data_IF_665873073325
#
_entry.id   IF_665873073325
#
_cell.length_a   1.000
_cell.length_b   1.000
_cell.length_c   1.000
_cell.angle_alpha   90.00
_cell.angle_beta   90.00
_cell.angle_gamma   90.00
#
_symmetry.space_group_name_H-M   'P 1'
#
loop_
_entity.id
_entity.type
_entity.pdbx_description
1 polymer ?
#
# COMPACT_ATOMS: atom_id res chain seq x y z
N UNK A 1 99.52 8.76 -19.56
CA UNK A 1 99.05 8.21 -20.26
C UNK A 1 97.74 7.68 -20.19
N UNK A 2 96.32 7.83 -20.65
CA UNK A 2 95.08 7.30 -20.85
C UNK A 2 94.20 7.56 -19.35
N UNK A 3 93.49 8.21 -20.12
CA UNK A 3 91.67 8.82 -19.29
C UNK A 3 91.18 8.18 -18.45
N UNK A 4 90.87 7.97 -17.27
CA UNK A 4 89.66 7.96 -16.81
C UNK A 4 88.55 8.90 -16.04
N UNK A 5 87.46 8.99 -16.90
CA UNK A 5 86.53 9.57 -16.70
C UNK A 5 85.90 9.41 -14.79
N UNK A 6 85.64 10.46 -14.35
CA UNK A 6 85.06 10.70 -12.72
C UNK A 6 83.86 11.35 -13.34
N UNK A 7 82.74 10.26 -12.95
CA UNK A 7 81.33 10.67 -12.76
C UNK A 7 80.50 11.85 -11.68
N UNK A 8 79.84 12.67 -11.73
CA UNK A 8 79.41 13.55 -10.69
C UNK A 8 77.86 12.61 -10.54
N UNK A 9 78.10 12.28 -9.21
CA UNK A 9 76.81 11.57 -8.93
C UNK A 9 75.93 12.60 -8.24
N UNK A 10 74.89 13.20 -8.80
CA UNK A 10 73.73 13.89 -8.26
C UNK A 10 72.88 13.39 -7.37
N UNK A 11 72.51 13.96 -6.12
CA UNK A 11 71.77 13.38 -5.21
C UNK A 11 70.47 13.35 -5.79
N UNK A 12 69.77 12.61 -6.36
CA UNK A 12 68.10 12.95 -6.09
C UNK A 12 67.45 12.51 -4.77
N UNK A 13 66.88 13.61 -4.19
CA UNK A 13 66.06 13.40 -3.11
C UNK A 13 65.02 13.17 -3.60
N UNK A 14 64.46 11.41 -3.38
CA UNK A 14 63.08 10.96 -3.65
C UNK A 14 62.31 11.52 -2.45
N UNK A 15 61.52 12.39 -2.38
CA UNK A 15 60.19 13.03 -2.11
C UNK A 15 59.76 11.36 -1.65
N UNK A 16 59.47 10.98 -0.93
CA UNK A 16 58.40 9.95 -0.96
C UNK A 16 56.95 10.39 -0.29
N UNK A 17 56.49 10.90 -1.47
CA UNK A 17 55.03 11.48 -1.11
C UNK A 17 53.84 10.03 -0.24
N UNK A 18 54.01 10.52 1.27
CA UNK A 18 53.02 9.91 1.63
C UNK A 18 51.85 10.19 1.07
N UNK A 19 51.05 9.14 0.16
CA UNK A 19 49.90 8.89 -0.54
C UNK A 19 48.91 9.07 0.90
N UNK A 20 48.97 10.18 1.52
CA UNK A 20 47.41 9.70 2.37
C UNK A 20 46.56 9.62 1.89
N UNK A 21 45.41 8.40 2.14
CA UNK A 21 44.24 8.23 2.16
C UNK A 21 43.77 8.96 2.41
N UNK A 22 42.97 9.77 1.86
CA UNK A 22 41.77 10.73 2.45
C UNK A 22 40.95 10.27 3.45
N UNK A 23 40.69 10.13 4.61
CA UNK A 23 40.21 10.02 6.03
C UNK A 23 38.65 9.46 5.44
N UNK A 24 38.32 8.42 5.54
CA UNK A 24 37.17 7.73 5.47
C UNK A 24 35.78 8.95 5.81
N UNK A 25 34.95 9.09 4.50
CA UNK A 25 33.91 10.17 5.18
C UNK A 25 32.97 9.72 6.29
N UNK A 26 32.54 9.83 7.36
CA UNK A 26 32.14 9.90 8.76
C UNK A 26 30.68 9.46 7.99
N UNK A 27 30.63 8.27 8.89
CA UNK A 27 28.81 7.96 9.03
C UNK A 27 28.64 8.58 9.24
N UNK A 28 26.99 8.33 8.66
CA UNK A 28 25.66 9.28 8.82
C UNK A 28 25.07 8.75 9.95
N UNK A 29 24.16 9.50 11.08
CA UNK A 29 23.52 8.84 11.90
C UNK A 29 22.14 9.26 11.46
N UNK A 30 21.29 7.89 11.61
CA UNK A 30 19.65 8.07 11.92
C UNK A 30 19.50 7.95 13.34
N UNK A 31 18.64 9.22 13.99
CA UNK A 31 17.81 9.01 15.34
C UNK A 31 16.18 9.13 14.99
N UNK A 32 15.94 8.48 16.16
CA UNK A 32 14.36 8.88 16.43
C UNK A 32 14.13 7.85 17.57
N UNK A 33 12.92 7.89 17.79
CA UNK A 33 12.21 6.86 19.16
C UNK A 33 10.81 6.09 18.85
N UNK A 34 10.90 4.57 19.40
CA UNK A 34 9.44 3.84 18.46
C UNK A 34 8.61 4.15 20.11
N UNK A 35 7.64 4.29 19.80
CA UNK A 35 6.15 4.60 20.58
C UNK A 35 5.02 4.17 19.81
N UNK A 36 4.44 3.72 20.90
CA UNK A 36 2.99 3.96 20.89
C UNK A 36 2.18 4.22 22.06
N UNK A 37 0.44 4.26 22.10
CA UNK A 37 -0.90 4.85 22.68
C UNK A 37 -1.25 4.09 23.62
N UNK A 38 -1.20 2.98 23.37
CA UNK A 38 -1.72 1.77 24.05
C UNK A 38 -1.14 1.78 25.95
N UNK A 39 -1.91 1.86 26.60
CA UNK A 39 -1.60 1.72 27.77
C UNK A 39 -0.92 -0.07 28.51
N UNK A 40 -0.22 -0.21 27.66
CA UNK A 40 0.25 -1.68 27.61
C UNK A 40 1.38 -1.87 27.62
N UNK A 41 2.08 -2.59 29.04
CA UNK A 41 3.11 -2.75 28.53
C UNK A 41 4.43 -3.58 27.80
N UNK A 42 5.61 -3.61 27.48
CA UNK A 42 5.83 -4.61 26.34
C UNK A 42 6.79 -5.63 27.57
N UNK A 43 7.02 -6.81 27.31
CA UNK A 43 7.64 -8.15 27.98
C UNK A 43 9.14 -7.02 28.58
N UNK A 44 9.74 -7.69 29.43
CA UNK A 44 10.95 -7.62 29.75
C UNK A 44 12.22 -7.87 28.94
N UNK A 45 11.86 -9.44 28.43
CA UNK A 45 12.74 -9.59 27.12
C UNK A 45 12.62 -9.38 25.62
N UNK A 46 11.48 -8.53 25.72
CA UNK A 46 10.90 -7.78 24.52
C UNK A 46 12.57 -7.09 24.05
N UNK A 47 12.92 -7.38 21.84
CA UNK A 47 13.87 -6.94 21.78
C UNK A 47 13.26 -5.58 20.37
N UNK A 48 13.88 -4.82 20.58
CA UNK A 48 13.55 -3.99 19.31
C UNK A 48 14.69 -4.09 18.24
N UNK A 49 14.20 -3.95 16.92
CA UNK A 49 15.05 -3.82 15.48
C UNK A 49 14.75 -2.75 14.99
N UNK A 50 15.68 -1.87 14.16
CA UNK A 50 15.48 -0.89 13.41
C UNK A 50 16.19 -1.07 12.27
N UNK A 51 16.00 -1.15 11.10
CA UNK A 51 16.21 -1.39 9.76
C UNK A 51 16.34 -0.29 8.48
N UNK A 52 17.20 -0.06 8.00
CA UNK A 52 17.07 0.53 6.79
C UNK A 52 16.90 -0.26 5.75
N UNK A 53 16.33 -0.27 4.56
CA UNK A 53 16.20 -0.82 3.71
C UNK A 53 16.38 -0.37 2.12
N UNK A 54 16.93 -0.51 1.18
CA UNK A 54 16.81 0.22 0.25
C UNK A 54 15.99 -0.36 -1.14
N UNK A 55 15.91 0.41 -1.93
CA UNK A 55 14.84 -0.13 -3.15
C UNK A 55 15.30 0.52 -3.99
N UNK A 56 16.20 -0.15 -5.43
CA UNK A 56 16.58 -0.01 -6.31
C UNK A 56 15.52 -0.90 -7.71
N UNK A 57 16.20 -0.41 -8.93
CA UNK A 57 16.24 -1.29 -10.31
C UNK A 57 16.27 -3.30 -10.22
N UNK A 58 16.96 -2.73 -9.06
CA UNK A 58 17.65 -4.37 -9.18
C UNK A 58 16.87 -5.39 -7.34
N UNK A 59 16.00 -4.66 -7.12
CA UNK A 59 15.64 -5.45 -5.77
C UNK A 59 15.73 -4.52 -4.57
N UNK A 60 15.72 -5.18 -3.74
CA UNK A 60 16.04 -4.65 -2.34
C UNK A 60 17.00 -5.15 -1.43
N UNK A 61 17.83 -4.16 -0.64
CA UNK A 61 19.08 -4.54 0.15
C UNK A 61 18.92 -3.99 1.43
N UNK A 62 19.37 -4.76 2.92
CA UNK A 62 19.87 -3.86 3.76
C UNK A 62 21.22 -3.20 3.53
N UNK A 63 20.66 -2.05 4.17
CA UNK A 63 21.50 -0.75 4.43
C UNK A 63 22.21 -0.88 6.06
N UNK A 64 21.67 -0.68 6.96
CA UNK A 64 21.68 -0.14 8.01
C UNK A 64 20.99 -1.41 9.26
N UNK A 65 21.20 -1.97 10.53
CA UNK A 65 20.59 -2.66 11.12
C UNK A 65 20.71 -1.90 12.62
N UNK A 66 20.02 -1.66 13.69
CA UNK A 66 20.21 -1.51 15.00
C UNK A 66 19.20 -2.70 15.95
N UNK A 67 19.86 -3.48 16.53
CA UNK A 67 18.95 -4.33 17.75
C UNK A 67 19.33 -3.96 19.12
N UNK A 68 18.41 -3.23 19.77
CA UNK A 68 18.03 -3.51 20.91
C UNK A 68 17.96 -4.41 21.97
N UNK A 69 18.13 -5.01 23.19
CA UNK A 69 17.48 -5.70 23.77
C UNK A 69 17.25 -4.95 25.04
N UNK A 70 15.83 -4.96 25.21
CA UNK A 70 14.88 -3.87 26.13
C UNK A 70 15.06 -4.00 27.18
N UNK A 71 15.32 -5.17 27.72
CA UNK A 71 15.24 -5.73 29.36
C UNK A 71 14.41 -4.63 30.39
N UNK A 72 13.29 -4.70 29.88
CA UNK A 72 12.01 -3.97 30.35
C UNK A 72 11.62 -2.61 30.52
N UNK A 73 12.76 -1.88 29.50
CA UNK A 73 12.17 -0.41 28.86
C UNK A 73 10.83 -0.63 28.24
N UNK A 74 10.45 0.36 28.48
CA UNK A 74 8.98 0.67 28.01
C UNK A 74 9.25 1.89 26.77
N UNK A 75 8.47 2.25 25.98
CA UNK A 75 8.11 3.45 24.98
C UNK A 75 8.08 4.64 25.88
N UNK A 76 8.95 5.75 25.46
CA UNK A 76 9.39 5.21 24.48
C UNK A 76 10.68 5.10 24.48
N UNK A 77 11.21 4.62 23.02
CA UNK A 77 11.86 3.67 22.79
C UNK A 77 13.41 4.59 22.29
N UNK A 78 14.41 5.46 22.33
CA UNK A 78 15.40 6.24 21.49
C UNK A 78 15.95 5.29 20.78
N UNK A 79 16.46 5.45 19.36
CA UNK A 79 17.57 4.72 18.74
C UNK A 79 18.55 5.37 18.09
N UNK A 80 19.42 5.47 18.22
CA UNK A 80 20.58 5.79 17.23
C UNK A 80 21.26 4.62 16.31
N UNK A 81 21.07 4.91 14.91
CA UNK A 81 21.40 3.94 13.85
C UNK A 81 22.47 4.36 12.87
N UNK A 82 23.75 4.02 12.88
CA UNK A 82 25.22 4.33 12.26
C UNK A 82 24.89 4.16 10.82
N UNK A 83 24.77 4.71 9.51
CA UNK A 83 25.07 4.23 8.22
C UNK A 83 26.24 4.76 7.49
N UNK A 84 26.89 3.76 6.86
CA UNK A 84 27.76 3.73 5.86
C UNK A 84 27.35 4.63 4.79
N UNK A 85 27.97 5.60 4.52
CA UNK A 85 27.88 6.88 3.04
C UNK A 85 28.48 5.93 2.20
N UNK A 86 29.06 4.97 1.92
CA UNK A 86 28.96 4.27 1.23
C UNK A 86 28.41 2.61 0.33
N UNK A 87 27.65 2.88 1.60
CA UNK A 87 26.18 1.67 1.24
C UNK A 87 25.25 2.38 0.45
N UNK A 88 25.17 3.61 0.40
CA UNK A 88 23.82 4.30 -0.12
C UNK A 88 23.96 4.23 -1.22
N UNK A 89 22.71 4.04 -2.27
CA UNK A 89 22.75 4.09 -3.47
C UNK A 89 22.01 5.69 -3.61
N UNK A 90 22.30 6.92 -4.15
CA UNK A 90 21.52 8.23 -4.01
C UNK A 90 20.48 8.02 -4.79
N UNK A 91 20.42 6.99 -5.61
CA UNK A 91 18.77 6.92 -6.64
C UNK A 91 17.46 5.86 -6.00
N UNK A 92 18.48 5.48 -5.00
CA UNK A 92 17.43 4.25 -4.29
C UNK A 92 16.33 4.69 -3.18
N UNK A 93 15.06 4.41 -2.52
CA UNK A 93 14.42 4.63 -2.07
C UNK A 93 14.73 4.11 -1.13
N UNK A 94 14.96 4.66 0.39
CA UNK A 94 15.15 3.87 1.35
C UNK A 94 14.34 4.07 2.45
N UNK A 95 13.87 2.90 3.10
CA UNK A 95 12.83 2.80 4.15
C UNK A 95 13.18 1.69 5.69
N UNK A 96 12.69 2.93 6.28
CA UNK A 96 13.16 3.15 8.13
C UNK A 96 11.98 1.91 8.09
N UNK A 97 12.41 1.15 9.10
CA UNK A 97 11.35 0.28 9.87
C UNK A 97 12.07 0.25 11.45
N UNK A 98 10.88 0.43 12.95
CA UNK A 98 10.93 -0.37 14.06
C UNK A 98 10.11 -1.60 13.57
N UNK A 99 10.84 -2.49 15.03
CA UNK A 99 9.76 -3.37 15.62
C UNK A 99 10.45 -4.12 16.64
N UNK A 100 9.04 -4.43 17.12
CA UNK A 100 9.20 -4.60 18.50
C UNK A 100 8.73 -6.80 18.42
N UNK A 101 10.11 -7.07 18.94
CA UNK A 101 10.06 -8.54 18.79
C UNK A 101 9.80 -9.47 20.41
N UNK A 102 8.84 -10.44 20.70
CA UNK A 102 9.54 -11.07 21.91
C UNK A 102 9.30 -13.04 21.38
N UNK A 103 9.41 -13.77 21.75
CA UNK A 103 9.83 -14.93 21.99
C UNK A 103 10.15 -14.85 20.64
N UNK A 104 10.89 -14.39 19.78
CA UNK A 104 11.41 -14.03 18.43
C UNK A 104 10.19 -14.43 17.09
N UNK A 105 8.84 -13.25 17.74
CA UNK A 105 7.72 -13.67 17.00
C UNK A 105 7.89 -11.74 17.04
N UNK A 106 7.83 -10.91 15.94
CA UNK A 106 7.27 -9.49 15.94
C UNK A 106 5.71 -9.46 16.63
N UNK A 107 5.76 -8.41 17.39
CA UNK A 107 4.51 -8.18 17.82
C UNK A 107 4.12 -6.59 17.69
N UNK A 108 5.03 -5.60 17.65
CA UNK A 108 4.92 -4.50 16.57
C UNK A 108 5.66 -4.01 15.61
N UNK A 109 4.98 -3.29 14.85
CA UNK A 109 5.87 -2.81 14.16
C UNK A 109 5.61 -1.21 13.48
N UNK A 110 6.18 -0.52 12.93
CA UNK A 110 5.87 0.93 12.18
C UNK A 110 5.93 0.41 10.74
N UNK A 111 4.80 1.71 10.09
CA UNK A 111 4.70 1.74 8.72
C UNK A 111 6.07 1.98 8.49
N UNK A 112 6.26 1.92 7.18
CA UNK A 112 7.82 2.36 6.49
C UNK A 112 7.17 3.44 6.39
N UNK A 113 8.77 4.18 6.86
CA UNK A 113 9.53 5.34 6.26
C UNK A 113 10.24 6.20 5.68
N UNK A 114 9.73 6.88 4.68
CA UNK A 114 11.20 6.33 3.53
C UNK A 114 11.80 7.86 4.26
N UNK A 115 13.09 7.58 3.98
CA UNK A 115 13.92 8.31 4.49
C UNK A 115 14.73 9.73 2.93
N UNK A 116 15.45 10.17 3.41
CA UNK A 116 16.45 11.37 2.31
C UNK A 116 17.79 11.30 3.23
N UNK A 117 18.79 9.69 3.04
CA UNK A 117 19.68 9.86 3.44
C UNK A 117 20.79 10.68 2.52
N UNK A 118 20.66 11.26 1.62
CA UNK A 118 20.92 12.47 1.11
C UNK A 118 21.70 13.67 1.56
N UNK A 119 21.12 14.11 2.92
CA UNK A 119 21.34 15.85 3.37
C UNK A 119 21.89 15.43 4.35
N UNK A 120 22.68 14.01 5.07
CA UNK A 120 23.41 14.24 6.42
C UNK A 120 22.01 13.38 7.34
N UNK A 121 23.13 13.75 8.63
CA UNK A 121 21.96 13.28 9.50
C UNK A 121 20.71 13.42 9.71
N UNK A 122 19.85 12.48 10.10
CA UNK A 122 18.43 12.24 10.32
C UNK A 122 18.03 12.57 11.31
N UNK A 123 16.64 13.13 11.38
CA UNK A 123 15.63 13.01 12.80
C UNK A 123 14.46 12.48 12.33
N UNK A 124 13.91 11.21 12.97
CA UNK A 124 13.01 10.63 12.68
C UNK A 124 11.72 11.21 13.27
N UNK A 125 12.13 11.72 14.20
CA UNK A 125 11.26 11.81 15.67
C UNK A 125 10.64 10.52 15.44
N UNK A 126 9.86 10.57 16.53
CA UNK A 126 8.47 9.26 16.73
C UNK A 126 7.85 8.53 15.38
N UNK A 127 8.14 7.46 15.62
CA UNK A 127 7.56 5.93 15.11
C UNK A 127 6.71 5.24 15.43
N UNK A 128 5.73 5.51 15.16
CA UNK A 128 4.34 4.63 15.85
C UNK A 128 4.29 3.52 15.87
N UNK A 129 4.36 2.38 16.88
CA UNK A 129 4.54 1.54 16.72
C UNK A 129 3.24 0.51 16.71
N UNK A 130 2.41 -0.21 15.63
CA UNK A 130 1.47 -1.02 15.63
C UNK A 130 1.08 -2.30 16.06
N UNK A 131 0.07 -3.03 16.82
CA UNK A 131 0.00 -3.98 16.72
C UNK A 131 0.30 -4.62 15.90
N UNK A 132 0.69 -6.10 15.27
CA UNK A 132 0.37 -7.29 14.53
C UNK A 132 -0.18 -8.16 14.88
N UNK A 133 -0.90 -8.86 14.05
CA UNK A 133 -0.98 -10.22 13.85
C UNK A 133 -0.15 -11.46 14.03
N UNK A 134 0.40 -11.34 14.81
CA UNK A 134 1.32 -12.72 15.25
C UNK A 134 2.43 -12.87 14.21
N UNK A 135 3.07 -12.23 13.16
CA UNK A 135 3.92 -11.90 12.44
C UNK A 135 4.02 -10.67 11.37
N UNK A 136 4.76 -10.23 11.82
CA UNK A 136 4.79 -8.85 10.70
C UNK A 136 5.36 -8.53 9.52
N UNK A 137 5.97 -9.20 8.77
CA UNK A 137 6.25 -9.22 7.64
C UNK A 137 6.08 -10.40 6.83
N UNK A 138 4.60 -10.51 5.45
CA UNK A 138 4.58 -11.22 4.74
C UNK A 138 3.28 -10.17 3.39
N UNK A 139 2.95 -10.71 2.65
CA UNK A 139 2.12 -10.85 1.81
C UNK A 139 1.02 -11.99 2.15
N UNK A 140 0.24 -10.67 2.46
CA UNK A 140 -1.07 -11.92 3.10
C UNK A 140 -1.44 -12.46 1.36
N UNK A 141 -1.97 -14.14 1.63
CA UNK A 141 -2.55 -14.86 1.14
C UNK A 141 -3.12 -15.48 1.02
N UNK A 142 -4.25 -15.94 0.42
CA UNK A 142 -5.23 -17.18 0.32
C UNK A 142 -5.13 -18.23 -0.50
N UNK A 143 -4.77 -19.04 0.12
CA UNK A 143 -4.22 -20.77 -0.82
C UNK A 143 -6.03 -21.37 -0.79
N UNK A 144 -6.80 -20.93 -1.69
CA UNK A 144 -8.34 -21.20 -1.54
C UNK A 144 -8.76 -20.23 -0.65
N UNK A 145 -9.27 -20.95 0.65
CA UNK A 145 -9.90 -20.80 2.20
C UNK A 145 -8.67 -20.37 3.01
N UNK A 146 -7.45 -20.89 3.09
CA UNK A 146 -6.51 -21.03 3.82
C UNK A 146 -5.51 -20.05 4.01
N UNK A 147 -6.16 -19.07 4.80
CA UNK A 147 -4.69 -17.64 5.11
C UNK A 147 -3.52 -18.26 4.98
N UNK A 148 -2.69 -17.71 4.54
CA UNK A 148 -1.22 -17.62 4.51
C UNK A 148 0.04 -16.48 4.13
N UNK A 149 0.73 -16.80 5.18
CA UNK A 149 1.42 -15.11 5.09
C UNK A 149 3.02 -15.13 4.72
N UNK A 150 3.53 -14.94 3.94
CA UNK A 150 4.79 -15.03 3.24
C UNK A 150 5.73 -13.98 3.92
N UNK A 151 6.36 -13.25 5.11
CA UNK A 151 8.05 -12.53 4.50
C UNK A 151 9.01 -12.87 5.70
N UNK A 152 9.91 -12.02 5.89
CA UNK A 152 11.44 -12.00 6.68
C UNK A 152 11.28 -11.79 7.57
N UNK A 153 11.70 -12.35 8.83
CA UNK A 153 12.03 -12.07 10.29
C UNK A 153 13.36 -12.68 10.44
N UNK A 154 14.54 -11.39 11.13
CA UNK A 154 16.19 -11.31 11.13
C UNK A 154 16.32 -11.99 9.13
N UNK A 155 16.17 -11.47 8.45
CA UNK A 155 16.31 -11.62 7.50
C UNK A 155 16.37 -12.53 6.47
N UNK A 156 15.39 -14.08 7.67
CA UNK A 156 15.47 -15.41 7.37
C UNK A 156 13.90 -15.19 6.44
N UNK A 157 13.84 -16.28 5.91
CA UNK A 157 12.01 -16.23 5.38
C UNK A 157 11.50 -17.16 6.32
N UNK A 158 10.17 -16.36 6.45
CA UNK A 158 8.95 -17.11 7.11
C UNK A 158 7.93 -17.63 6.40
N UNK A 159 7.19 -18.69 6.68
CA UNK A 159 5.88 -18.79 6.20
C UNK A 159 5.14 -19.15 7.64
N UNK A 160 4.30 -18.69 7.55
CA UNK A 160 2.44 -18.81 8.87
C UNK A 160 1.32 -19.42 7.81
N UNK A 161 0.95 -20.36 8.27
CA UNK A 161 -0.32 -21.07 8.25
C UNK A 161 -0.57 -22.00 9.42
N UNK A 162 -2.18 -21.84 9.61
CA UNK A 162 -2.78 -22.79 10.30
C UNK A 162 -2.32 -21.84 12.27
N UNK A 163 -1.63 -20.73 12.45
CA UNK A 163 -0.93 -20.84 13.47
C UNK A 163 0.47 -20.98 13.94
N UNK A 164 0.54 -21.95 13.10
CA UNK A 164 2.18 -22.68 12.77
C UNK A 164 3.10 -21.57 12.14
N UNK A 165 4.21 -21.71 12.82
CA UNK A 165 5.34 -20.92 12.02
C UNK A 165 6.45 -21.51 11.51
N UNK A 166 6.63 -21.31 10.40
CA UNK A 166 7.83 -22.22 9.94
C UNK A 166 9.53 -21.27 9.61
N UNK A 167 10.38 -21.37 10.00
CA UNK A 167 11.58 -20.90 9.58
C UNK A 167 11.85 -21.72 7.98
N UNK A 168 11.89 -20.56 7.57
CA UNK A 168 12.59 -20.98 5.73
C UNK A 168 13.91 -20.99 5.80
N UNK A 169 14.35 -21.62 4.50
CA UNK A 169 16.02 -21.04 3.95
C UNK A 169 15.40 -21.15 2.54
N UNK A 170 16.07 -20.21 1.55
CA UNK A 170 16.14 -20.24 0.38
C UNK A 170 16.79 -21.41 -0.21
N UNK A 171 16.35 -22.25 -0.96
CA UNK A 171 17.00 -23.31 -1.85
C UNK A 171 17.49 -22.55 -3.73
N UNK A 172 17.29 -21.93 -3.82
CA UNK A 172 17.21 -21.31 -5.33
C UNK A 172 16.19 -19.89 -4.98
N UNK A 173 17.16 -19.03 -5.14
CA UNK A 173 16.79 -17.54 -5.82
C UNK A 173 16.49 -17.00 -7.39
N UNK A 174 16.00 -16.11 -7.24
CA UNK A 174 16.00 -15.48 -8.93
C UNK A 174 14.55 -15.50 -9.37
N UNK A 175 13.96 -15.41 -9.99
CA UNK A 175 12.63 -15.43 -10.46
C UNK A 175 11.77 -16.02 -9.93
N UNK A 176 11.97 -17.79 -9.92
CA UNK A 176 11.44 -18.71 -9.40
C UNK A 176 11.74 -18.90 -7.94
N UNK A 177 11.42 -17.88 -6.91
CA UNK A 177 12.06 -18.54 -5.64
C UNK A 177 11.54 -20.13 -4.97
N UNK A 178 12.22 -20.46 -4.65
CA UNK A 178 11.85 -21.81 -3.79
C UNK A 178 12.60 -21.95 -2.16
N UNK A 179 11.46 -22.04 -1.67
CA UNK A 179 12.18 -21.85 -0.06
C UNK A 179 11.50 -22.96 0.60
N UNK A 180 12.19 -23.73 1.23
CA UNK A 180 12.00 -25.16 2.18
C UNK A 180 12.30 -24.74 3.96
N UNK A 181 10.96 -25.32 4.78
CA UNK A 181 11.23 -25.41 5.84
C UNK A 181 12.27 -26.06 6.79
N UNK A 182 12.70 -25.44 7.66
CA UNK A 182 14.27 -25.71 7.92
C UNK A 182 14.00 -26.85 8.69
N UNK A 183 13.09 -27.38 9.84
CA UNK A 183 12.76 -28.35 11.03
C UNK A 183 11.22 -29.23 9.97
N UNK A 184 11.04 -29.06 8.67
CA UNK A 184 10.07 -29.93 7.78
C UNK A 184 10.31 -29.24 6.61
N UNK A 185 11.20 -30.57 5.90
CA UNK A 185 11.64 -30.08 4.39
C UNK A 185 10.45 -30.93 3.65
N UNK A 186 9.68 -31.16 3.81
CA UNK A 186 8.42 -31.49 3.26
C UNK A 186 7.48 -30.62 2.78
N UNK A 187 7.44 -29.20 3.66
CA UNK A 187 6.93 -28.11 3.92
C UNK A 187 7.37 -27.28 2.80
N UNK A 188 7.23 -26.71 1.90
CA UNK A 188 8.27 -25.88 0.76
C UNK A 188 7.06 -24.75 0.20
N UNK A 189 7.42 -23.55 -0.01
CA UNK A 189 7.11 -22.51 -0.98
C UNK A 189 7.70 -22.46 -1.92
N UNK A 190 7.03 -22.02 -3.53
CA UNK A 190 7.54 -21.78 -4.67
C UNK A 190 6.55 -20.53 -4.44
N UNK A 191 7.46 -19.26 -4.65
CA UNK A 191 7.36 -18.08 -5.35
C UNK A 191 7.43 -17.52 -7.07
N UNK A 192 6.34 -17.09 -7.93
CA UNK A 192 7.04 -17.04 -9.05
C UNK A 192 5.88 -15.22 -9.39
N UNK A 193 7.07 -14.46 -9.49
CA UNK A 193 6.27 -13.20 -8.53
C UNK A 193 5.21 -12.51 -8.01
N UNK A 194 4.09 -13.25 -8.36
CA UNK A 194 2.59 -12.85 -6.99
C UNK A 194 2.26 -14.21 -7.16
N UNK A 195 2.40 -15.19 -8.18
CA UNK A 195 1.48 -16.29 -8.14
C UNK A 195 2.64 -17.09 -6.27
N UNK A 196 1.70 -18.06 -5.49
CA UNK A 196 2.63 -18.49 -5.34
C UNK A 196 1.69 -19.83 -4.93
N UNK A 197 2.66 -20.66 -4.54
CA UNK A 197 2.11 -22.55 -4.39
C UNK A 197 2.59 -22.54 -3.05
N UNK A 198 2.15 -23.29 -1.75
CA UNK A 198 2.67 -23.68 -0.80
C UNK A 198 1.57 -25.36 -0.70
N UNK A 199 3.44 -26.33 -0.27
CA UNK A 199 3.14 -27.80 0.08
C UNK A 199 3.26 -27.45 1.70
N UNK A 200 2.20 -28.02 2.34
CA UNK A 200 2.36 -28.56 3.48
C UNK A 200 2.65 -29.57 4.55
N UNK A 201 4.09 -30.07 4.54
CA UNK A 201 3.79 -31.51 5.26
C UNK A 201 3.92 -32.63 4.14
N UNK A 202 3.84 -32.23 2.70
CA UNK A 202 3.66 -33.15 1.42
C UNK A 202 2.41 -32.79 0.99
N UNK A 203 1.47 -31.88 1.87
CA UNK A 203 0.17 -32.08 0.69
C UNK A 203 0.56 -30.38 0.06
N UNK A 204 -0.26 -30.75 -1.12
CA UNK A 204 0.01 -29.31 -2.12
C UNK A 204 -1.85 -28.85 -1.54
N UNK A 205 -1.21 -27.40 -1.78
CA UNK A 205 -2.30 -26.49 -1.09
C UNK A 205 -2.93 -25.88 -2.61
N UNK A 206 -4.15 -25.59 -2.37
CA UNK A 206 -4.81 -24.47 -3.68
C UNK A 206 -3.08 -23.28 -4.39
N UNK A 207 -3.82 -22.70 -5.07
CA UNK A 207 -3.03 -21.99 -5.72
C UNK A 207 -3.28 -20.39 -4.81
N UNK A 208 -2.32 -19.78 -4.41
CA UNK A 208 -2.54 -18.73 -3.47
C UNK A 208 -2.50 -17.21 -3.97
N UNK A 209 -3.39 -16.54 -3.84
CA UNK A 209 -3.41 -15.31 -4.39
C UNK A 209 -3.22 -14.38 -3.22
N UNK A 210 -2.92 -13.05 -3.67
CA UNK A 210 -2.63 -11.94 -2.48
C UNK A 210 -3.96 -11.90 -1.69
N UNK A 211 -4.49 -11.68 -0.75
CA UNK A 211 -5.44 -11.12 0.24
C UNK A 211 -6.23 -9.68 -0.05
N UNK A 212 -6.98 -9.67 -0.55
CA UNK A 212 -7.66 -8.57 -0.87
C UNK A 212 -6.84 -7.40 -1.33
N UNK A 213 -5.90 -7.59 -2.67
CA UNK A 213 -5.13 -6.36 -2.48
C UNK A 213 -6.04 -5.59 -3.80
N UNK A 214 -5.47 -4.19 -3.56
CA UNK A 214 -5.77 -2.88 -4.30
C UNK A 214 -5.68 -3.53 -5.73
N UNK A 215 -6.55 -3.62 -6.26
CA UNK A 215 -6.81 -4.02 -7.99
C UNK A 215 -5.44 -3.41 -8.90
N UNK A 216 -5.10 -4.04 -10.15
CA UNK A 216 -4.72 -3.51 -10.64
C UNK A 216 -5.14 -3.56 -12.10
N UNK A 217 -4.96 -2.75 -13.15
CA UNK A 217 -4.21 -1.47 -12.86
C UNK A 217 -5.15 -0.43 -12.20
N UNK A 218 -4.34 0.20 -11.18
CA UNK A 218 -4.95 0.89 -10.47
C UNK A 218 -4.31 2.66 -10.77
N UNK A 219 -5.35 3.52 -10.84
CA UNK A 219 -5.12 5.07 -10.69
C UNK A 219 -5.39 5.79 -9.85
N UNK A 220 -4.51 6.43 -9.21
CA UNK A 220 -4.75 7.30 -8.11
C UNK A 220 -3.97 8.93 -8.49
N UNK A 221 -4.60 9.95 -8.02
CA UNK A 221 -4.30 11.42 -7.76
C UNK A 221 -4.71 12.52 -6.64
N UNK A 222 -4.41 13.57 -7.06
CA UNK A 222 -4.57 14.43 -6.35
C UNK A 222 -4.10 15.58 -6.34
N UNK A 223 -4.80 17.31 -5.90
CA UNK A 223 -4.68 18.13 -6.81
C UNK A 223 -3.74 19.53 -5.76
N UNK A 224 -3.58 19.40 -4.78
CA UNK A 224 -2.13 20.36 -4.27
C UNK A 224 -1.32 19.76 -3.47
N UNK A 225 0.27 19.94 -4.17
CA UNK A 225 0.07 19.93 -5.81
C UNK A 225 -0.28 18.93 -6.82
N UNK A 226 -0.63 19.33 -8.08
CA UNK A 226 -1.65 18.35 -8.75
C UNK A 226 -0.32 17.51 -8.83
N UNK A 227 -0.89 15.80 -8.89
CA UNK A 227 -0.29 14.48 -8.85
C UNK A 227 -1.22 13.15 -9.78
N UNK A 228 -0.64 12.50 -10.58
CA UNK A 228 -1.72 11.54 -10.72
C UNK A 228 -0.40 9.78 -11.23
N UNK A 229 -1.00 8.85 -10.54
CA UNK A 229 0.18 7.59 -11.15
C UNK A 229 -1.00 6.50 -11.66
N UNK A 230 -0.38 5.77 -12.50
CA UNK A 230 -1.12 4.78 -12.99
C UNK A 230 -0.13 3.66 -12.51
N UNK A 231 -0.70 2.75 -11.96
CA UNK A 231 0.03 1.56 -11.49
C UNK A 231 -0.36 -0.11 -12.31
N UNK A 232 0.22 -0.54 -12.97
CA UNK A 232 0.06 -1.85 -14.07
C UNK A 232 1.16 -2.71 -13.39
N UNK A 233 0.20 -4.04 -14.16
CA UNK A 233 1.18 -4.99 -13.55
C UNK A 233 2.25 -5.12 -13.38
N UNK A 234 3.31 -4.82 -14.51
CA UNK A 234 4.66 -4.68 -14.75
C UNK A 234 5.47 -3.07 -14.33
N UNK A 235 4.32 -2.01 -14.22
CA UNK A 235 4.97 -1.09 -14.76
C UNK A 235 4.34 0.43 -13.58
N UNK A 236 4.88 1.56 -13.26
CA UNK A 236 4.24 2.75 -12.63
C UNK A 236 4.64 3.49 -13.50
N UNK A 237 4.09 4.64 -13.79
CA UNK A 237 3.60 5.99 -14.17
C UNK A 237 3.34 6.83 -13.48
N UNK A 238 4.43 8.11 -12.78
CA UNK A 238 4.07 8.77 -11.76
C UNK A 238 4.25 10.23 -12.60
N UNK A 239 2.97 11.01 -12.35
CA UNK A 239 3.44 12.55 -13.12
C UNK A 239 3.37 13.09 -11.71
N UNK A 240 4.01 14.48 -11.34
CA UNK A 240 4.27 14.97 -10.18
C UNK A 240 4.07 16.82 -10.95
N UNK A 241 3.95 17.45 -9.75
CA UNK A 241 4.16 19.01 -10.29
C UNK A 241 3.29 19.99 -11.73
N UNK A 242 2.00 19.13 -11.50
CA UNK A 242 0.77 20.04 -12.22
C UNK A 242 1.29 19.63 -13.46
N UNK A 243 2.12 17.97 -13.76
CA UNK A 243 2.06 17.40 -15.36
C UNK A 243 3.96 17.68 -15.87
N UNK A 244 4.59 18.90 -14.76
CA UNK A 244 5.73 18.90 -15.18
C UNK A 244 6.95 17.87 -15.43
N UNK A 245 6.46 17.25 -14.14
CA UNK A 245 7.77 15.92 -13.58
C UNK A 245 6.78 14.48 -14.19
N UNK A 246 7.60 14.10 -15.26
CA UNK A 246 7.20 12.31 -15.26
C UNK A 246 8.00 11.31 -14.49
N UNK A 247 7.70 10.41 -14.62
CA UNK A 247 8.89 9.14 -13.70
C UNK A 247 8.10 8.20 -14.19
N UNK A 248 8.81 6.92 -15.16
CA UNK A 248 8.50 5.42 -15.11
C UNK A 248 9.31 4.99 -14.50
N UNK A 249 8.69 3.56 -13.49
CA UNK A 249 9.32 2.90 -12.93
C UNK A 249 8.67 1.52 -13.08
N UNK A 250 10.05 0.40 -13.05
CA UNK A 250 9.17 -1.09 -12.72
C UNK A 250 8.91 -1.35 -11.52
N UNK A 251 7.49 -1.85 -11.58
CA UNK A 251 7.22 -2.48 -10.38
C UNK A 251 8.04 -3.42 -9.76
N UNK A 252 8.20 -3.33 -8.28
CA UNK A 252 9.37 -4.42 -8.12
C UNK A 252 8.23 -5.37 -7.30
N UNK A 253 7.53 -5.29 -6.65
CA UNK A 253 6.26 -5.67 -5.69
C UNK A 253 5.07 -5.17 -5.46
N UNK A 254 4.46 -6.09 -5.12
CA UNK A 254 3.36 -5.59 -4.30
C UNK A 254 3.06 -6.54 -2.62
N UNK A 255 2.67 -5.59 -1.82
CA UNK A 255 2.66 -6.25 -0.41
C UNK A 255 1.69 -6.02 0.55
N UNK A 256 0.49 -6.63 0.40
CA UNK A 256 -0.98 -6.65 1.46
C UNK A 256 -0.78 -5.74 3.15
N UNK A 257 -0.38 -5.14 3.97
CA UNK A 257 -1.01 -5.60 4.94
C UNK A 257 -2.06 -4.81 5.72
N UNK A 258 -3.07 -5.48 6.60
CA UNK A 258 -4.60 -4.95 6.83
C UNK A 258 -5.04 -4.25 5.58
N UNK A 259 -5.55 -3.44 5.32
CA UNK A 259 -6.74 -2.67 4.73
C UNK A 259 -5.65 -1.90 3.46
N UNK A 260 -4.36 -2.04 3.85
CA UNK A 260 -3.54 -1.54 2.93
C UNK A 260 -2.59 -2.19 2.33
N UNK A 261 -2.44 -1.97 0.51
CA UNK A 261 -1.86 -2.64 -0.53
C UNK A 261 -0.69 -1.61 -0.67
N UNK A 262 0.61 -2.20 -0.93
CA UNK A 262 1.75 -1.10 -0.73
C UNK A 262 2.52 -1.81 -2.15
N UNK A 263 3.17 -0.48 -2.92
CA UNK A 263 3.44 -0.71 -4.09
C UNK A 263 5.08 -0.20 -4.56
N UNK A 264 5.83 -1.26 -4.26
CA UNK A 264 7.15 -0.59 -4.63
C UNK A 264 7.68 -0.54 -5.90
N UNK A 265 8.24 0.71 -6.70
CA UNK A 265 8.48 0.86 -7.74
C UNK A 265 10.05 1.38 -8.14
N UNK A 266 10.62 1.06 -8.78
CA UNK A 266 12.19 1.84 -9.06
C UNK A 266 12.57 1.63 -10.65
N UNK A 267 13.21 2.84 -10.81
CA UNK A 267 13.99 2.80 -12.07
C UNK A 267 15.21 3.81 -11.94
N UNK A 268 16.75 3.65 -13.03
CA UNK A 268 17.59 4.55 -12.95
C UNK A 268 17.21 5.98 -12.12
N UNK A 269 17.73 6.17 -11.03
CA UNK A 269 17.85 7.47 -9.92
C UNK A 269 16.30 7.75 -9.42
N UNK A 270 15.10 6.96 -9.83
CA UNK A 270 14.15 6.64 -9.13
C UNK A 270 13.31 5.99 -8.60
N UNK A 271 12.89 6.12 -7.32
CA UNK A 271 11.95 5.27 -6.43
C UNK A 271 10.96 5.38 -5.81
N UNK A 272 9.72 5.02 -6.17
CA UNK A 272 8.73 5.60 -4.81
C UNK A 272 8.01 4.16 -4.31
N UNK A 273 7.15 4.50 -2.79
CA UNK A 273 6.03 3.91 -2.17
C UNK A 273 5.02 4.43 -2.61
N UNK A 274 3.86 3.59 -3.00
CA UNK A 274 2.42 4.08 -3.35
C UNK A 274 1.66 3.06 -2.09
N UNK A 275 1.36 3.66 -0.90
CA UNK A 275 0.30 2.89 -0.37
C UNK A 275 -1.08 3.48 -0.74
N UNK A 276 -1.75 2.16 -0.92
CA UNK A 276 -3.02 2.21 -0.77
C UNK A 276 -3.86 1.80 0.07
N UNK A 277 -4.89 2.38 0.79
CA UNK A 277 -5.66 2.16 1.78
C UNK A 277 -7.03 1.94 1.27
N UNK A 278 -7.81 0.95 1.91
CA UNK A 278 -9.03 0.81 1.27
C UNK A 278 -10.38 1.40 2.32
N UNK A 279 -10.29 2.70 2.22
CA UNK A 279 -11.27 3.55 2.85
C UNK A 279 -11.68 4.52 1.76
N UNK A 280 -12.93 5.03 2.13
CA UNK A 280 -13.15 5.74 1.07
C UNK A 280 -12.73 7.18 1.13
N UNK A 281 -12.36 7.85 0.09
CA UNK A 281 -11.20 9.03 -0.24
C UNK A 281 -12.04 9.51 -0.63
N UNK A 282 -12.39 11.14 -0.37
CA UNK A 282 -13.44 11.87 -1.33
C UNK A 282 -12.51 13.05 -1.51
N UNK A 283 -12.48 13.01 -3.39
CA UNK A 283 -11.19 14.02 -4.53
C UNK A 283 -11.48 15.10 -3.74
N UNK A 284 -10.34 16.09 -3.27
CA UNK A 284 -10.49 17.67 -2.62
C UNK A 284 -11.11 18.61 -3.44
N UNK A 285 -10.97 18.49 -4.97
CA UNK A 285 -11.97 19.34 -5.74
C UNK A 285 -12.97 19.25 -6.50
N UNK A 286 -13.33 18.20 -6.44
CA UNK A 286 -15.11 17.48 -7.17
C UNK A 286 -15.59 16.58 -5.59
N UNK A 287 -15.33 15.70 -4.03
CA UNK A 287 -15.65 15.54 -3.56
C UNK A 287 -16.43 13.98 -4.17
N UNK A 288 -15.49 13.78 -5.02
CA UNK A 288 -15.93 12.76 -5.64
C UNK A 288 -15.45 11.45 -4.79
N UNK A 289 -16.67 10.11 -4.36
CA UNK A 289 -15.78 9.14 -3.57
C UNK A 289 -15.16 8.15 -4.14
N UNK A 290 -13.91 7.41 -4.19
CA UNK A 290 -12.97 6.71 -4.49
C UNK A 290 -12.74 5.40 -3.01
N UNK A 291 -12.40 4.43 -3.99
CA UNK A 291 -11.99 3.22 -2.86
C UNK A 291 -11.18 3.27 -1.86
N UNK A 292 -9.79 3.81 -2.50
CA UNK A 292 -8.90 4.19 -1.78
C UNK A 292 -8.15 5.31 -1.29
N UNK A 293 -7.89 5.45 -0.58
CA UNK A 293 -6.59 6.77 0.10
C UNK A 293 -5.48 6.27 -0.46
N UNK A 294 -4.73 6.95 -1.24
CA UNK A 294 -3.31 6.79 -1.45
C UNK A 294 -2.64 7.83 -0.99
N UNK A 295 -1.47 7.54 -0.90
CA UNK A 295 -0.19 7.88 -0.60
C UNK A 295 0.68 7.77 -1.17
N UNK A 296 1.46 8.20 -2.29
CA UNK A 296 3.00 8.36 -2.53
C UNK A 296 3.95 8.85 -1.63
N UNK A 297 4.75 8.14 -1.64
CA UNK A 297 6.06 9.08 -0.87
C UNK A 297 7.55 8.38 -2.08
N UNK A 298 7.86 9.64 -2.56
CA UNK A 298 9.44 9.70 -2.99
C UNK A 298 10.26 10.12 -2.07
N UNK A 299 11.48 10.39 -2.82
CA UNK A 299 12.82 11.11 -2.26
C UNK A 299 12.53 12.13 -2.30
N UNK A 300 11.55 12.91 -2.85
CA UNK A 300 11.74 14.42 -2.89
C UNK A 300 10.30 15.10 -2.51
N UNK A 301 9.60 13.75 -2.10
CA UNK A 301 7.98 14.48 -1.35
C UNK A 301 7.06 13.59 -0.78
N UNK A 302 5.88 13.84 -0.38
CA UNK A 302 4.65 12.93 -0.35
C UNK A 302 3.68 13.85 -0.89
N UNK A 303 3.03 12.94 -1.12
CA UNK A 303 1.68 13.30 -2.17
C UNK A 303 0.76 12.53 -1.89
N UNK A 304 -0.44 12.68 -1.40
CA UNK A 304 -1.78 12.13 -0.57
C UNK A 304 -2.91 12.98 -1.92
N UNK A 305 -4.09 11.74 -1.85
CA UNK A 305 -5.02 12.03 -3.06
C UNK A 305 -5.71 10.39 -2.82
N UNK A 306 -6.89 10.17 -4.02
CA UNK A 306 -7.96 9.32 -3.78
C UNK A 306 -7.44 8.36 -5.28
N UNK A 307 -7.78 6.85 -5.03
CA UNK A 307 -7.41 6.52 -6.31
C UNK A 307 -8.57 4.87 -6.28
N UNK A 308 -8.63 4.48 -7.40
CA UNK A 308 -9.22 3.47 -8.03
C UNK A 308 -10.50 3.99 -8.52
N UNK A 309 -11.60 3.23 -9.14
CA UNK A 309 -12.66 4.21 -9.90
C UNK A 309 -14.20 3.90 -8.89
N UNK A 310 -14.41 5.50 -9.02
CA UNK A 310 -15.57 5.44 -8.34
C UNK A 310 -16.70 4.60 -8.99
N UNK A 311 -17.37 4.30 -9.70
CA UNK A 311 -18.02 3.23 -9.94
C UNK A 311 -17.79 1.47 -9.24
N UNK A 312 -16.83 1.50 -9.04
CA UNK A 312 -16.72 0.14 -8.19
C UNK A 312 -17.02 0.12 -6.66
N UNK A 313 -17.54 1.87 -6.35
CA UNK A 313 -18.38 1.80 -5.39
C UNK A 313 -19.98 1.80 -4.93
N UNK A 314 -20.25 1.62 -6.72
CA UNK A 314 -21.43 1.84 -6.62
C UNK A 314 -21.94 0.44 -7.61
N UNK A 315 -21.27 -0.24 -8.29
CA UNK A 315 -21.79 -1.48 -8.99
C UNK A 315 -21.35 -2.82 -8.00
N UNK A 316 -21.96 -4.02 -8.53
CA UNK A 316 -21.43 -5.17 -8.27
C UNK A 316 -22.41 -5.39 -6.95
N UNK A 317 -23.56 -4.54 -6.56
CA UNK A 317 -24.40 -5.46 -5.41
C UNK A 317 -25.61 -4.15 -5.98
N UNK A 318 -26.92 -5.41 -5.00
CA UNK A 318 -28.33 -4.34 -4.85
C UNK A 318 -28.67 -3.50 -4.29
N UNK A 319 -28.65 -2.29 -4.31
CA UNK A 319 -28.84 -1.29 -3.02
C UNK A 319 -30.51 -1.41 -2.99
N UNK A 320 -30.89 -1.35 -1.81
CA UNK A 320 -31.95 -1.24 -1.27
C UNK A 320 -32.43 0.43 -0.60
N UNK A 321 -33.19 1.02 -1.24
CA UNK A 321 -33.51 2.16 -1.00
C UNK A 321 -34.84 2.23 0.38
N UNK A 322 -33.88 2.85 1.32
CA UNK A 322 -34.37 2.92 3.19
C UNK A 322 -35.19 4.63 2.53
N UNK A 323 -34.68 5.26 2.25
CA UNK A 323 -35.33 6.89 2.40
C UNK A 323 -35.02 7.53 1.24
N UNK A 324 -36.31 8.30 1.03
CA UNK A 324 -36.51 9.55 0.17
C UNK A 324 -37.05 10.35 0.96
N UNK A 325 -35.90 11.48 0.28
CA UNK A 325 -36.16 12.95 1.27
C UNK A 325 -36.15 12.98 2.51
N UNK A 326 -35.80 12.43 3.21
CA UNK A 326 -36.21 12.00 4.98
C UNK A 326 -37.79 11.35 5.34
N UNK A 327 -38.24 11.01 4.46
CA UNK A 327 -39.67 10.02 4.35
C UNK A 327 -39.79 9.02 4.81
N UNK A 328 -38.59 8.01 4.31
CA UNK A 328 -38.38 6.83 4.61
C UNK A 328 -39.49 6.36 3.47
N UNK A 329 -39.75 4.64 3.31
CA UNK A 329 -40.37 3.88 2.37
C UNK A 329 -41.22 3.11 3.52
N UNK A 330 -43.06 3.28 1.71
CA UNK A 330 -43.86 2.87 2.38
C UNK A 330 -43.77 1.02 2.43
N UNK A 331 -43.96 0.33 4.09
CA UNK A 331 -43.37 -1.25 4.60
C UNK A 331 -43.50 -2.06 3.46
N UNK A 332 -44.65 -1.58 2.59
CA UNK A 332 -44.77 -2.99 1.48
C UNK A 332 -44.41 -2.60 0.05
N UNK A 333 -43.71 -1.76 0.03
CA UNK A 333 -42.51 -1.33 -1.52
C UNK A 333 -41.28 -1.96 -0.97
N UNK A 334 -40.43 -2.25 -2.02
CA UNK A 334 -38.80 -2.34 -2.39
C UNK A 334 -38.96 -1.32 -3.51
N UNK A 335 -38.00 -1.07 -3.19
CA UNK A 335 -37.11 0.01 -4.19
C UNK A 335 -35.54 -0.80 -4.33
N UNK A 336 -35.41 -0.80 -5.59
CA UNK A 336 -33.91 -1.45 -5.86
C UNK A 336 -33.13 -0.35 -6.51
N UNK A 337 -31.76 -0.35 -6.44
CA UNK A 337 -30.88 0.01 -7.73
C UNK A 337 -29.80 -1.08 -7.89
N UNK A 338 -29.60 -1.58 -9.01
CA UNK A 338 -28.07 -2.50 -9.42
C UNK A 338 -28.03 -1.28 -10.66
N UNK A 339 -26.37 -1.01 -10.50
CA UNK A 339 -25.45 -0.50 -10.96
C UNK A 339 -24.81 -1.64 -11.77
N UNK A 340 -24.58 -1.87 -13.17
CA UNK A 340 -23.76 -2.76 -13.86
C UNK A 340 -22.68 -1.87 -14.54
N UNK A 341 -21.71 -2.83 -15.18
CA UNK A 341 -20.01 -2.67 -15.57
C UNK A 341 -20.91 -1.33 -17.16
N UNK A 342 -21.95 -1.58 -17.56
CA UNK A 342 -22.57 -1.17 -19.25
C UNK A 342 -23.05 0.49 -18.91
N UNK A 343 -23.12 0.96 -18.10
CA UNK A 343 -23.74 2.29 -17.36
C UNK A 343 -25.05 2.37 -17.33
N UNK A 344 -25.53 1.01 -17.09
CA UNK A 344 -27.45 1.26 -16.62
C UNK A 344 -27.54 0.96 -15.40
N UNK A 345 -28.55 1.73 -14.92
CA UNK A 345 -28.92 0.87 -13.77
C UNK A 345 -30.23 0.49 -13.87
N UNK A 346 -30.76 -0.60 -12.89
CA UNK A 346 -32.06 -1.05 -13.39
C UNK A 346 -32.80 -1.34 -12.14
N UNK A 347 -33.65 -1.65 -11.64
CA UNK A 347 -33.98 -2.76 -10.47
C UNK A 347 -35.79 -2.08 -10.24
N UNK A 348 -35.75 -2.34 -8.50
CA UNK A 348 -37.53 -1.88 -8.31
C UNK A 348 -37.95 -0.43 -8.47
N UNK A 349 -38.79 -0.13 -8.67
CA UNK A 349 -39.59 1.43 -8.07
C UNK A 349 -40.80 2.04 -7.88
N UNK A 350 -40.69 0.50 -6.53
CA UNK A 350 -41.69 0.38 -5.77
C UNK A 350 -42.79 -0.65 -6.36
N UNK A 351 -43.87 0.19 -7.59
CA UNK A 351 -45.07 -0.71 -8.67
C UNK A 351 -44.13 -1.12 -9.64
N UNK A 352 -43.40 -0.69 -10.31
CA UNK A 352 -42.97 -1.29 -11.49
C UNK A 352 -41.58 -1.33 -11.73
N UNK A 353 -40.70 -1.97 -12.45
CA UNK A 353 -39.80 -2.48 -12.68
C UNK A 353 -39.33 -0.90 -13.63
N UNK A 354 -38.23 -0.41 -13.31
CA UNK A 354 -37.35 0.87 -14.26
C UNK A 354 -35.64 -0.38 -14.50
N UNK A 355 -35.78 0.96 -15.59
CA UNK A 355 -33.91 0.79 -16.40
C UNK A 355 -33.80 2.44 -16.79
N UNK A 356 -32.76 2.60 -16.78
CA UNK A 356 -31.99 3.93 -17.21
C UNK A 356 -30.68 4.02 -17.38
N UNK A 357 -30.07 4.77 -18.26
CA UNK A 357 -28.56 4.76 -18.38
C UNK A 357 -28.01 5.89 -17.52
N UNK A 358 -26.96 5.44 -17.45
CA UNK A 358 -26.39 6.47 -16.25
C UNK A 358 -24.86 7.02 -16.81
N UNK A 359 -24.27 8.12 -16.58
CA UNK A 359 -23.10 8.48 -17.03
C UNK A 359 -22.40 8.52 -15.55
N UNK A 360 -21.19 8.80 -15.38
CA UNK A 360 -20.04 8.61 -14.28
C UNK A 360 -18.85 9.18 -14.41
N UNK A 361 -18.73 10.55 -14.48
CA UNK A 361 -17.79 11.17 -14.55
C UNK A 361 -16.83 11.52 -13.46
N UNK A 362 -15.17 11.71 -13.46
CA UNK A 362 -14.69 12.17 -12.13
C UNK A 362 -15.36 13.67 -11.33
N UNK A 363 -16.44 13.82 -12.03
CA UNK A 363 -17.03 14.81 -10.78
C UNK A 363 -18.95 15.09 -10.69
N UNK A 364 -19.38 14.13 -11.63
CA UNK A 364 -21.16 13.68 -11.60
C UNK A 364 -21.32 12.54 -11.53
N UNK A 365 -22.38 12.22 -11.22
CA UNK A 365 -23.06 11.32 -11.78
C UNK A 365 -24.70 11.26 -12.38
N UNK A 366 -24.58 11.17 -12.99
CA UNK A 366 -26.00 11.52 -13.90
C UNK A 366 -26.59 10.17 -14.86
N UNK A 367 -28.03 10.21 -13.86
CA UNK A 367 -29.37 9.29 -14.85
C UNK A 367 -29.78 10.05 -16.05
N UNK A 368 -30.22 9.12 -16.85
CA UNK A 368 -31.08 9.42 -17.77
C UNK A 368 -32.62 9.29 -17.32
N UNK A 369 -33.79 9.78 -18.18
CA UNK A 369 -34.91 9.34 -17.96
C UNK A 369 -35.49 8.24 -17.59
N UNK A 370 -35.71 7.62 -16.94
CA UNK A 370 -36.26 5.99 -16.69
C UNK A 370 -37.05 5.20 -17.35
N UNK A 371 -37.12 4.32 -18.29
CA UNK A 371 -37.86 3.69 -18.98
C UNK A 371 -39.20 2.25 -17.95
N UNK A 372 -39.84 2.56 -18.01
CA UNK A 372 -40.45 2.08 -16.34
C UNK A 372 -41.72 0.87 -17.33
N UNK A 373 -42.02 0.12 -16.65
CA UNK A 373 -43.29 -1.04 -16.74
C UNK A 373 -44.52 0.13 -16.36
N UNK A 374 -45.79 -0.57 -16.98
CA UNK A 374 -47.00 -0.06 -16.70
C UNK A 374 -48.17 -0.94 -16.03
N UNK A 375 -47.33 -1.41 -14.80
CA UNK A 375 -48.74 -1.74 -13.86
C UNK A 375 -49.34 -1.16 -12.87
N UNK A 376 -50.59 -1.18 -12.80
CA UNK A 376 -51.76 -0.59 -11.96
C UNK A 376 -51.24 -1.09 -10.43
N UNK A 377 -50.84 -0.25 -9.42
CA UNK A 377 -50.58 -0.33 -8.07
C UNK A 377 -51.99 0.51 -7.12
N UNK A 378 -52.14 0.69 -5.96
CA UNK A 378 -52.39 1.52 -5.03
C UNK A 378 -51.67 2.99 -5.56
N UNK A 379 -52.33 4.51 -5.41
CA UNK A 379 -52.24 5.58 -5.18
C UNK A 379 -50.70 5.69 -4.72
N UNK A 380 -51.37 5.40 -3.78
CA UNK A 380 -49.78 5.82 -2.40
C UNK A 380 -48.64 5.17 -3.12
N UNK A 381 -48.45 3.81 -3.97
CA UNK A 381 -47.32 3.14 -3.90
C UNK A 381 -46.70 3.58 -5.63
N UNK A 382 -47.98 4.19 -6.39
CA UNK A 382 -47.48 4.96 -7.77
C UNK A 382 -47.08 6.43 -7.21
N UNK A 383 -47.31 7.10 -6.23
CA UNK A 383 -46.81 8.29 -5.98
C UNK A 383 -45.26 8.21 -5.34
N UNK A 384 -45.21 7.63 -4.47
CA UNK A 384 -44.00 7.05 -4.05
C UNK A 384 -42.94 7.03 -5.79
N UNK A 385 -43.41 5.72 -6.81
CA UNK A 385 -42.92 5.53 -7.18
C UNK A 385 -42.06 6.87 -8.09
N UNK A 386 -43.26 7.92 -8.57
CA UNK A 386 -42.98 9.14 -9.26
C UNK A 386 -41.53 9.88 -8.51
N UNK A 387 -42.19 10.12 -7.32
CA UNK A 387 -41.17 10.43 -6.25
C UNK A 387 -39.74 10.27 -6.45
N UNK A 388 -39.43 8.82 -6.30
CA UNK A 388 -37.99 7.85 -6.72
C UNK A 388 -37.57 8.33 -7.87
N UNK A 389 -38.44 7.77 -9.28
CA UNK A 389 -37.97 8.67 -10.66
C UNK A 389 -37.13 10.13 -10.97
N UNK A 390 -38.15 11.27 -10.26
CA UNK A 390 -38.12 12.05 -10.10
C UNK A 390 -36.10 12.47 -9.33
N UNK A 391 -36.37 12.13 -8.19
CA UNK A 391 -34.76 12.34 -7.71
C UNK A 391 -34.07 11.35 -8.46
N UNK A 392 -34.26 10.59 -9.08
CA UNK A 392 -33.23 9.78 -9.64
C UNK A 392 -32.93 9.94 -11.18
N UNK A 393 -33.53 10.68 -11.81
CA UNK A 393 -33.28 11.82 -12.82
C UNK A 393 -32.90 13.55 -12.56
N UNK A 394 -32.65 13.73 -11.30
CA UNK A 394 -32.41 14.97 -10.87
C UNK A 394 -31.09 14.57 -10.27
N UNK A 395 -30.10 13.14 -10.05
CA UNK A 395 -29.13 12.85 -9.46
C UNK A 395 -28.10 13.32 -9.98
N UNK A 396 -27.05 14.36 -9.51
CA UNK A 396 -25.94 14.97 -10.01
C UNK A 396 -24.52 14.22 -9.50
N UNK A 397 -24.68 13.53 -7.81
CA UNK A 397 -23.75 13.14 -7.05
C UNK A 397 -23.74 12.33 -6.54
N UNK A 398 -23.32 11.40 -6.33
CA UNK A 398 -23.41 9.72 -4.80
C UNK A 398 -22.14 9.99 -4.01
N UNK A 399 -22.51 9.72 -2.52
CA UNK A 399 -21.76 9.34 -1.80
C UNK A 399 -21.85 8.25 -0.77
N UNK A 400 -21.00 7.79 0.02
CA UNK A 400 -21.14 6.53 0.73
C UNK A 400 -21.45 7.56 2.21
N UNK A 401 -21.98 7.12 3.01
CA UNK A 401 -21.76 7.47 4.69
C UNK A 401 -21.45 6.36 5.33
N UNK A 402 -20.50 6.73 6.53
CA UNK A 402 -19.91 6.39 7.14
C UNK A 402 -20.51 4.79 7.99
N UNK A 403 -21.94 4.69 7.53
CA UNK A 403 -22.09 3.17 7.26
C UNK A 403 -22.26 1.60 6.53
N UNK A 404 -21.79 3.30 5.23
CA UNK A 404 -21.77 2.02 3.95
C UNK A 404 -22.71 2.60 3.19
N UNK A 405 -23.87 3.16 3.96
CA UNK A 405 -25.32 3.51 2.75
C UNK A 405 -25.16 4.47 1.66
N UNK A 406 -25.18 4.47 0.46
CA UNK A 406 -25.21 4.99 -0.56
C UNK A 406 -26.14 6.28 -0.49
N UNK A 407 -25.61 7.51 -1.01
CA UNK A 407 -26.78 8.56 -0.37
C UNK A 407 -26.84 9.37 -2.44
N UNK A 408 -28.21 9.15 -2.82
CA UNK A 408 -27.69 9.61 -3.66
C UNK A 408 -28.46 11.27 -3.84
N UNK A 409 -27.60 12.24 -4.74
CA UNK A 409 -27.73 13.67 -4.86
C UNK A 409 -28.56 14.41 -5.59
N UNK A 410 -29.41 15.31 -5.98
CA UNK A 410 -29.77 15.74 -7.02
C UNK A 410 -30.37 17.01 -6.96
N UNK A 411 -30.74 17.43 -8.06
CA UNK A 411 -31.45 19.05 -7.78
C UNK A 411 -33.20 18.70 -8.00
N UNK A 412 -33.80 17.65 -7.77
CA UNK A 412 -34.88 17.45 -7.30
C UNK A 412 -35.00 16.77 -6.24
N UNK A 413 -34.12 16.50 -5.40
CA UNK A 413 -33.95 15.57 -3.59
C UNK A 413 -32.76 14.50 -3.62
N UNK A 414 -32.90 14.05 -2.91
CA UNK A 414 -31.74 12.91 -2.19
C UNK A 414 -32.68 11.31 -1.31
N UNK A 415 -31.91 10.74 -2.33
CA UNK A 415 -32.01 9.19 -1.45
C UNK A 415 -31.14 8.44 -0.69
N UNK A 416 -31.55 7.73 0.15
CA UNK A 416 -30.57 6.87 0.95
C UNK A 416 -30.70 5.51 0.41
N UNK A 417 -29.74 4.54 0.16
CA UNK A 417 -30.00 3.20 -0.02
C UNK A 417 -28.87 2.02 0.74
N UNK A 418 -29.03 0.81 0.97
CA UNK A 418 -27.98 0.00 1.69
C UNK A 418 -27.69 -1.29 0.40
#
# INVERSE_FOLDING_TARGET
MMVRVTAMLGAILLAAGCAGSAPAPAPLTVRGELTYRERIALPAEATARIEIREYTANGSSLVAERRIDLAGRQVPIPFELEVDRRAIDPGALHELRGVVSHGGFARRATEPKVLNLASGDVRTGELHLRPLDRIAFGTAYLCGDVPVRLGRLDDAPRLVIDGRTFRMRTETAGSIERLVAVDDPATIVRRDGESVTVRLSGRELPECSIDNPAPLPLSAGGNEPGWHVELNAADMKLVTDYGESTREMKLLGRETEGDTTRFRAASDGNAALVSATATICRDSATGMPHPYAVVVQTRDGRHVGCGGKPSSLLAGREWVVEDLDGRGIIDSSRITLEFDSDGRVSGGASCNRFTAQYTLTGEALTIESAATTRMACPEALMNQERRFLEILEGVVHFDLDTSGALVLQGTAGSLVAR
#
